data_IF_055305265389
#
_entry.id   IF_055305265389
#
_cell.length_a   1.000
_cell.length_b   1.000
_cell.length_c   1.000
_cell.angle_alpha   90.00
_cell.angle_beta   90.00
_cell.angle_gamma   90.00
#
_symmetry.space_group_name_H-M   'P 1'
#
loop_
_entity.id
_entity.type
_entity.pdbx_description
1 polymer ?
#
# COMPACT_ATOMS: atom_id res chain seq x y z
N UNK A 1 4.01 -17.60 -16.78
CA UNK A 1 3.78 -17.74 -15.65
C UNK A 1 5.49 -16.94 -14.65
N UNK A 2 4.85 -15.66 -14.16
CA UNK A 2 5.97 -15.18 -13.11
C UNK A 2 6.03 -15.68 -12.03
N UNK A 3 7.22 -16.04 -11.51
CA UNK A 3 7.09 -16.77 -10.33
C UNK A 3 8.44 -16.19 -9.22
N UNK A 4 8.65 -15.63 -8.13
CA UNK A 4 9.29 -15.50 -7.44
C UNK A 4 9.94 -16.34 -6.64
N UNK A 5 11.57 -16.70 -6.65
CA UNK A 5 12.46 -17.82 -6.06
C UNK A 5 13.10 -17.30 -5.05
N UNK A 6 13.95 -17.90 -4.53
CA UNK A 6 14.84 -17.49 -3.53
C UNK A 6 15.69 -15.84 -4.13
N UNK A 7 16.20 -16.20 -5.44
CA UNK A 7 17.02 -15.50 -5.76
C UNK A 7 16.85 -13.97 -6.69
N UNK A 8 15.28 -13.97 -7.03
CA UNK A 8 15.16 -13.32 -7.79
C UNK A 8 13.46 -14.11 -8.99
N UNK A 9 13.07 -13.18 -9.81
CA UNK A 9 11.67 -13.25 -10.09
C UNK A 9 12.22 -14.43 -11.57
N UNK A 10 11.69 -15.50 -11.97
CA UNK A 10 11.84 -15.99 -12.99
C UNK A 10 10.33 -16.36 -13.93
N UNK A 11 10.38 -16.96 -15.10
CA UNK A 11 9.20 -17.27 -16.14
C UNK A 11 9.05 -18.92 -15.97
N UNK A 12 7.55 -19.44 -15.86
CA UNK A 12 7.70 -20.74 -16.16
C UNK A 12 6.74 -20.97 -16.87
N UNK A 13 7.32 -21.07 -17.98
CA UNK A 13 6.71 -21.61 -19.62
C UNK A 13 5.60 -22.63 -19.94
N UNK A 14 4.58 -21.88 -19.95
CA UNK A 14 3.47 -22.93 -19.56
C UNK A 14 3.16 -24.52 -20.93
N UNK A 15 3.71 -23.21 -22.01
CA UNK A 15 3.51 -24.59 -23.10
C UNK A 15 4.91 -25.44 -22.95
N UNK A 16 6.24 -24.99 -22.12
CA UNK A 16 7.12 -26.31 -21.90
C UNK A 16 6.71 -27.01 -20.25
N UNK A 17 5.98 -27.39 -19.93
CA UNK A 17 5.62 -28.33 -18.97
C UNK A 17 6.21 -27.67 -17.80
N UNK A 18 5.63 -26.10 -17.81
CA UNK A 18 5.85 -25.04 -16.53
C UNK A 18 7.58 -25.06 -16.40
N UNK A 19 8.37 -25.55 -17.44
CA UNK A 19 9.80 -25.22 -17.06
C UNK A 19 10.54 -24.07 -16.68
N UNK A 20 11.07 -23.77 -16.48
CA UNK A 20 11.84 -22.26 -16.30
C UNK A 20 12.49 -21.42 -17.06
N UNK A 21 12.13 -20.89 -17.93
CA UNK A 21 12.98 -20.04 -18.97
C UNK A 21 14.82 -19.52 -18.87
N UNK A 22 15.20 -19.84 -19.46
CA UNK A 22 17.06 -19.35 -19.01
C UNK A 22 17.45 -19.13 -20.53
N UNK A 23 18.13 -18.51 -20.48
CA UNK A 23 19.12 -17.78 -21.90
C UNK A 23 18.15 -17.36 -23.20
N UNK A 24 16.42 -16.45 -22.72
CA UNK A 24 15.58 -17.16 -23.41
C UNK A 24 14.96 -15.58 -23.32
N UNK A 25 14.20 -14.98 -24.13
CA UNK A 25 12.81 -14.14 -23.90
C UNK A 25 11.83 -14.31 -23.90
N UNK A 26 10.63 -13.64 -23.51
CA UNK A 26 9.59 -13.54 -23.72
C UNK A 26 9.08 -11.92 -24.19
N UNK A 27 7.78 -11.96 -25.18
CA UNK A 27 7.30 -10.79 -25.25
C UNK A 27 5.99 -10.72 -24.78
N UNK A 28 5.53 -9.89 -24.33
CA UNK A 28 4.72 -9.53 -23.37
C UNK A 28 3.56 -8.81 -24.32
N UNK A 29 1.99 -9.03 -23.87
CA UNK A 29 0.77 -8.88 -24.72
C UNK A 29 1.10 -7.57 -25.33
N UNK A 30 2.05 -6.54 -24.54
CA UNK A 30 1.90 -5.24 -24.78
C UNK A 30 3.22 -4.77 -25.67
N UNK A 31 3.84 -5.22 -25.80
CA UNK A 31 5.04 -5.85 -27.22
C UNK A 31 5.97 -5.82 -26.44
N UNK A 32 6.47 -5.61 -25.23
CA UNK A 32 7.95 -5.43 -24.67
C UNK A 32 8.26 -7.09 -24.13
N UNK A 33 10.08 -7.02 -24.40
CA UNK A 33 10.62 -7.92 -24.03
C UNK A 33 11.12 -7.81 -22.87
N UNK A 34 10.96 -9.51 -22.30
CA UNK A 34 11.63 -10.08 -21.16
C UNK A 34 12.63 -11.02 -21.26
N UNK A 35 13.92 -10.59 -20.78
CA UNK A 35 14.89 -11.52 -21.30
C UNK A 35 15.06 -12.25 -19.66
N UNK A 36 15.62 -13.62 -19.93
CA UNK A 36 16.12 -14.44 -18.72
C UNK A 36 17.38 -14.98 -19.02
N UNK A 37 18.29 -14.99 -17.82
CA UNK A 37 20.01 -15.15 -17.95
C UNK A 37 20.12 -16.60 -17.55
N UNK A 38 21.10 -17.06 -17.60
CA UNK A 38 21.30 -18.31 -18.23
C UNK A 38 20.57 -19.03 -16.37
N UNK A 39 20.91 -18.51 -15.57
CA UNK A 39 19.77 -19.04 -14.05
C UNK A 39 18.43 -18.76 -13.96
N UNK A 40 17.90 -18.28 -15.38
CA UNK A 40 16.41 -18.16 -15.67
C UNK A 40 16.26 -17.13 -14.75
N UNK A 41 16.95 -15.97 -14.27
CA UNK A 41 16.66 -14.81 -13.33
C UNK A 41 16.16 -13.71 -14.79
N UNK A 42 14.87 -13.05 -14.48
CA UNK A 42 15.18 -11.64 -15.12
C UNK A 42 15.91 -10.64 -15.45
N UNK A 43 16.77 -10.99 -16.23
CA UNK A 43 17.81 -9.83 -16.89
C UNK A 43 17.03 -8.49 -17.01
N UNK A 44 17.19 -7.18 -16.33
CA UNK A 44 16.52 -6.04 -17.12
C UNK A 44 17.06 -5.51 -17.79
N UNK A 45 15.86 -5.02 -18.85
CA UNK A 45 15.90 -3.81 -20.17
C UNK A 45 15.32 -2.53 -19.71
N UNK A 46 15.86 -1.56 -19.89
CA UNK A 46 15.59 -0.31 -20.14
C UNK A 46 13.70 -0.11 -20.16
N UNK A 47 12.48 0.30 -19.59
CA UNK A 47 11.19 0.33 -19.55
C UNK A 47 10.58 1.57 -19.38
N UNK A 48 10.32 2.44 -20.63
CA UNK A 48 9.77 3.61 -20.34
C UNK A 48 8.26 3.66 -20.90
N UNK A 49 7.13 3.74 -19.86
CA UNK A 49 6.17 4.25 -20.15
C UNK A 49 5.30 3.55 -19.18
N UNK A 50 4.33 4.37 -18.70
CA UNK A 50 3.23 4.49 -17.35
C UNK A 50 2.58 2.98 -17.37
N UNK A 51 2.70 2.35 -16.27
CA UNK A 51 2.01 1.04 -15.71
C UNK A 51 3.01 -0.26 -16.02
N UNK A 52 4.04 0.23 -15.46
CA UNK A 52 5.33 -0.87 -15.29
C UNK A 52 5.82 -0.69 -13.69
N UNK A 53 6.19 -1.36 -13.32
CA UNK A 53 7.09 -1.48 -12.05
C UNK A 53 8.65 -2.14 -12.41
N UNK A 54 9.11 -1.53 -11.48
CA UNK A 54 10.68 -1.62 -11.72
C UNK A 54 11.39 -2.38 -10.69
N UNK A 55 11.78 -3.96 -10.68
CA UNK A 55 11.90 -4.91 -9.06
C UNK A 55 13.70 -4.70 -9.79
N UNK A 56 14.51 -4.30 -8.45
CA UNK A 56 15.96 -4.90 -8.58
C UNK A 56 16.17 -6.00 -8.68
N UNK A 57 16.84 -6.95 -9.66
CA UNK A 57 17.27 -8.12 -9.88
C UNK A 57 18.56 -8.21 -8.87
N UNK A 58 17.60 -9.37 -8.26
CA UNK A 58 19.42 -9.82 -6.75
C UNK A 58 20.53 -9.62 -6.97
N UNK A 59 20.70 -9.63 -5.52
CA UNK A 59 22.10 -9.44 -5.27
C UNK A 59 23.41 -8.93 -6.96
N UNK A 60 23.36 -8.26 -7.63
CA UNK A 60 24.66 -8.23 -8.22
C UNK A 60 25.12 -6.84 -7.70
N UNK A 61 27.14 -6.98 -7.29
CA UNK A 61 27.49 -6.08 -7.12
C UNK A 61 26.97 -4.30 -7.23
N UNK A 62 27.15 -3.67 -6.81
CA UNK A 62 26.95 -2.18 -6.77
C UNK A 62 26.97 -1.17 -7.95
N UNK A 63 27.41 -2.07 -9.03
CA UNK A 63 27.57 -1.51 -10.38
C UNK A 63 26.32 -2.18 -11.04
N UNK A 64 25.23 -2.88 -11.10
CA UNK A 64 24.29 -3.36 -11.64
C UNK A 64 22.89 -2.87 -10.98
N UNK A 65 22.42 -1.76 -10.85
CA UNK A 65 21.28 -1.63 -10.55
C UNK A 65 20.17 -1.85 -11.64
N UNK A 66 19.73 -3.19 -12.40
CA UNK A 66 19.08 -3.37 -13.14
C UNK A 66 17.90 -3.31 -12.56
N UNK A 67 16.83 -2.62 -13.21
CA UNK A 67 15.42 -2.52 -12.75
C UNK A 67 14.44 -3.49 -13.64
N UNK A 68 13.93 -4.62 -13.07
CA UNK A 68 12.60 -5.13 -13.80
C UNK A 68 11.59 -4.41 -13.80
N UNK A 69 10.62 -4.24 -14.72
CA UNK A 69 9.09 -4.10 -15.75
C UNK A 69 8.26 -5.15 -15.45
N UNK A 70 7.49 -4.73 -14.37
CA UNK A 70 6.38 -6.23 -14.17
C UNK A 70 4.73 -5.61 -14.58
N UNK A 71 4.40 -5.67 -15.25
CA UNK A 71 3.26 -5.34 -15.51
C UNK A 71 2.18 -4.61 -14.36
N UNK A 72 1.48 -3.87 -14.58
CA UNK A 72 0.42 -3.55 -13.24
C UNK A 72 -0.16 -4.93 -13.03
N UNK A 73 -0.43 -5.33 -14.14
CA UNK A 73 -2.05 -6.28 -13.73
C UNK A 73 -1.39 -7.45 -13.80
N UNK A 74 -0.08 -7.27 -13.14
CA UNK A 74 0.42 -8.76 -12.30
C UNK A 74 0.25 -8.25 -10.67
N UNK A 75 0.09 -6.52 -10.63
CA UNK A 75 -0.37 -6.54 -8.96
C UNK A 75 -1.81 -6.60 -8.61
N UNK A 76 -2.81 -6.83 -9.92
CA UNK A 76 -4.04 -6.19 -9.89
C UNK A 76 -4.90 -7.98 -9.80
N UNK A 77 -4.44 -9.03 -10.08
CA UNK A 77 -5.16 -9.80 -10.39
C UNK A 77 -5.81 -11.01 -9.52
N UNK A 78 -5.26 -10.93 -7.99
CA UNK A 78 -5.68 -11.68 -7.25
C UNK A 78 -6.04 -11.61 -5.94
N UNK A 79 -6.70 -10.27 -5.71
CA UNK A 79 -7.63 -9.49 -4.77
C UNK A 79 -8.93 -9.04 -5.07
N UNK A 80 -9.20 -9.20 -6.19
CA UNK A 80 -10.49 -8.42 -6.62
C UNK A 80 -11.70 -9.66 -6.19
N UNK A 81 -12.39 -9.58 -5.70
CA UNK A 81 -13.99 -9.95 -5.17
C UNK A 81 -15.02 -9.27 -6.09
N UNK A 82 -15.52 -9.40 -7.23
CA UNK A 82 -16.36 -9.39 -8.47
C UNK A 82 -15.88 -7.51 -9.10
N UNK A 83 -14.59 -7.58 -8.80
CA UNK A 83 -13.73 -6.38 -9.42
C UNK A 83 -13.74 -5.59 -8.39
N UNK A 84 -13.49 -5.56 -7.03
CA UNK A 84 -13.36 -4.96 -5.66
C UNK A 84 -12.48 -5.36 -5.22
N UNK A 85 -11.57 -4.58 -4.54
CA UNK A 85 -10.41 -4.84 -4.27
C UNK A 85 -10.46 -4.61 -2.26
N UNK A 86 -9.68 -5.90 -1.97
CA UNK A 86 -9.28 -5.93 -0.78
C UNK A 86 -8.03 -5.33 -0.16
N UNK A 87 -8.32 -4.75 0.63
CA UNK A 87 -7.12 -3.95 1.25
C UNK A 87 -7.03 -4.19 3.01
N UNK A 88 -6.12 -5.03 2.85
CA UNK A 88 -6.07 -5.59 4.32
C UNK A 88 -5.44 -4.71 5.62
N UNK A 89 -6.43 -4.02 6.41
CA UNK A 89 -6.13 -3.59 6.99
C UNK A 89 -5.13 -3.42 8.48
N UNK A 90 -3.78 -3.09 8.61
CA UNK A 90 -2.84 -2.72 9.09
C UNK A 90 -2.36 -4.76 8.95
N UNK A 91 -2.24 -4.62 7.91
CA UNK A 91 -1.81 -6.53 7.93
C UNK A 91 -2.87 -7.68 8.11
N UNK A 92 -1.97 -8.61 8.30
CA UNK A 92 -3.35 -10.07 8.30
C UNK A 92 -2.85 -10.19 9.87
N UNK A 93 -3.52 -9.37 11.04
CA UNK A 93 -2.91 -9.21 12.27
C UNK A 93 -3.91 -10.33 13.12
N UNK A 94 -4.83 -11.51 12.04
CA UNK A 94 -5.68 -12.70 13.31
C UNK A 94 -4.73 -13.29 14.13
N UNK A 95 -3.69 -13.44 14.03
CA UNK A 95 -2.45 -14.26 15.10
C UNK A 95 -1.45 -13.00 15.41
N UNK A 96 -1.54 -12.54 14.29
CA UNK A 96 0.24 -11.47 14.72
C UNK A 96 -0.43 -10.50 14.95
N UNK A 97 0.61 -9.43 15.77
CA UNK A 97 0.18 -8.03 16.00
C UNK A 97 0.24 -7.12 15.02
N UNK A 98 -1.16 -6.52 14.60
CA UNK A 98 -1.12 -5.82 13.68
C UNK A 98 0.07 -4.32 13.51
N UNK A 99 0.10 -3.80 12.36
CA UNK A 99 1.26 -2.79 12.22
C UNK A 99 2.36 -3.68 11.87
N UNK A 100 2.58 -4.35 12.01
CA UNK A 100 4.27 -5.36 12.18
C UNK A 100 4.69 -6.31 10.83
N UNK A 101 5.99 -6.26 10.73
CA UNK A 101 6.50 -6.92 9.74
C UNK A 101 6.31 -8.36 9.74
N UNK A 102 5.20 -9.09 11.03
CA UNK A 102 4.83 -10.41 10.92
C UNK A 102 3.24 -10.37 10.26
N UNK A 103 2.17 -9.43 10.64
CA UNK A 103 1.26 -9.01 10.09
C UNK A 103 1.75 -9.09 8.26
N UNK A 104 2.58 -8.22 7.77
CA UNK A 104 2.24 -8.27 5.92
C UNK A 104 2.84 -9.30 6.15
N UNK A 105 3.83 -10.47 6.48
CA UNK A 105 4.11 -11.73 5.82
C UNK A 105 3.07 -12.07 6.06
N UNK A 106 1.88 -12.30 6.89
CA UNK A 106 0.92 -12.82 6.95
C UNK A 106 0.07 -12.36 6.17
N UNK A 107 -0.28 -11.55 5.34
CA UNK A 107 -1.19 -10.44 4.28
C UNK A 107 -0.34 -11.54 3.00
N UNK A 108 1.02 -11.26 2.99
CA UNK A 108 1.15 -11.62 1.63
C UNK A 108 0.67 -13.50 1.27
N UNK A 109 0.95 -14.27 2.37
CA UNK A 109 0.81 -15.59 2.69
C UNK A 109 -1.03 -16.05 2.36
N UNK A 110 -1.71 -14.92 2.94
CA UNK A 110 -3.19 -14.70 2.49
C UNK A 110 -3.76 -14.14 1.16
N UNK A 111 -2.32 -13.81 0.54
CA UNK A 111 -2.61 -13.18 -1.08
C UNK A 111 -3.09 -11.90 -1.10
N UNK A 112 -3.11 -11.09 0.34
CA UNK A 112 -3.29 -9.76 -0.27
C UNK A 112 -2.51 -8.90 -1.29
N UNK A 113 -2.59 -8.32 -2.17
CA UNK A 113 -1.50 -7.45 -3.12
C UNK A 113 -2.10 -5.95 -2.20
N UNK A 114 -2.78 -5.19 -1.22
CA UNK A 114 -3.14 -3.98 -0.69
C UNK A 114 -3.10 -4.35 0.17
N UNK A 115 -1.98 -3.83 1.30
CA UNK A 115 -1.90 -3.49 2.74
C UNK A 115 -1.57 -2.32 3.09
N UNK A 116 -3.00 -2.25 4.19
CA UNK A 116 -2.58 -0.74 5.13
C UNK A 116 -1.99 -0.35 6.22
N UNK A 117 -1.76 0.69 6.17
CA UNK A 117 -0.50 0.66 7.34
C UNK A 117 -0.71 2.27 8.03
N UNK A 118 -0.70 2.29 9.35
CA UNK A 118 -0.56 3.59 9.95
C UNK A 118 0.54 4.34 10.46
N UNK A 119 0.67 5.32 9.32
CA UNK A 119 2.13 5.96 9.79
C UNK A 119 2.13 6.93 10.97
N UNK A 120 3.02 7.26 11.90
CA UNK A 120 3.03 8.35 12.65
C UNK A 120 4.85 8.35 12.85
N UNK A 121 4.77 9.77 13.94
CA UNK A 121 6.86 9.51 13.97
C UNK A 121 7.14 9.96 15.09
N UNK A 122 8.23 9.26 15.52
CA UNK A 122 9.12 9.21 16.25
C UNK A 122 9.47 10.49 17.15
N UNK A 123 9.86 11.32 18.29
CA UNK A 123 10.33 12.07 18.83
C UNK A 123 11.75 13.20 17.48
N UNK A 124 12.73 11.89 17.04
CA UNK A 124 13.40 11.76 16.40
C UNK A 124 13.27 12.50 14.62
N UNK A 125 11.74 12.12 14.39
CA UNK A 125 11.43 12.41 13.03
C UNK A 125 11.30 11.00 12.32
N UNK A 126 11.64 9.73 13.02
CA UNK A 126 11.53 8.25 12.11
C UNK A 126 9.99 8.23 11.78
N UNK A 127 9.81 8.04 10.52
CA UNK A 127 8.23 7.25 10.26
C UNK A 127 8.44 5.75 10.83
N UNK A 128 7.54 5.52 11.83
CA UNK A 128 7.42 4.19 12.40
C UNK A 128 5.65 4.02 12.10
N UNK A 129 5.35 2.23 12.28
CA UNK A 129 3.83 2.32 11.83
C UNK A 129 3.20 1.40 13.39
N UNK A 130 2.25 2.40 13.84
CA UNK A 130 1.12 2.30 15.31
C UNK A 130 0.21 2.91 14.86
N UNK A 131 -0.98 2.38 14.99
CA UNK A 131 -2.36 2.96 15.26
C UNK A 131 -2.07 4.15 16.04
N UNK A 132 -2.26 3.72 17.10
CA UNK A 132 -2.97 4.57 18.65
C UNK A 132 -1.10 5.22 18.56
N UNK A 133 -1.30 6.86 19.04
CA UNK A 133 -0.04 7.62 19.08
C UNK A 133 0.61 6.60 20.57
N UNK A 134 0.05 6.16 21.71
CA UNK A 134 0.40 5.87 22.75
C UNK A 134 0.59 3.57 22.68
N UNK A 135 1.53 3.64 23.16
CA UNK A 135 2.12 2.18 22.94
C UNK A 135 1.43 1.56 24.30
N UNK A 136 0.19 2.30 25.02
CA UNK A 136 -0.09 1.53 26.04
C UNK A 136 -1.18 0.66 25.78
N UNK A 137 -1.65 0.35 24.38
CA UNK A 137 -2.59 -0.91 24.09
C UNK A 137 -1.34 -1.76 23.44
N UNK A 138 -0.30 -1.86 23.03
CA UNK A 138 0.81 -3.05 22.67
C UNK A 138 1.61 -3.49 23.75
N UNK A 139 1.70 -2.60 24.45
CA UNK A 139 3.10 -3.13 25.44
C UNK A 139 2.58 -3.15 26.95
N UNK A 140 1.18 -2.33 27.07
CA UNK A 140 0.51 -1.86 28.78
C UNK A 140 1.66 -1.04 28.92
N UNK A 141 2.74 -0.22 28.32
CA UNK A 141 3.18 1.01 28.76
C UNK A 141 2.22 2.42 28.13
N UNK A 142 2.98 3.58 29.11
CA UNK A 142 1.86 4.39 28.81
C UNK A 142 2.64 5.12 28.36
N UNK A 143 2.77 5.32 27.17
CA UNK A 143 4.07 6.46 26.88
C UNK A 143 3.65 6.64 25.19
N UNK A 144 3.91 7.76 24.70
CA UNK A 144 3.15 8.20 23.25
C UNK A 144 5.30 8.51 22.40
N UNK A 145 4.33 7.58 21.05
CA UNK A 145 5.39 7.10 20.29
C UNK A 145 6.24 8.68 20.00
N UNK A 146 5.81 9.89 19.49
CA UNK A 146 6.51 10.99 19.31
C UNK A 146 6.94 11.41 20.35
N UNK A 147 7.16 11.11 21.92
CA UNK A 147 8.35 11.46 23.44
C UNK A 147 9.35 10.42 23.21
N UNK A 148 9.46 9.73 22.36
CA UNK A 148 10.74 8.86 22.21
C UNK A 148 11.38 8.40 20.60
N UNK A 149 12.52 8.25 21.08
CA UNK A 149 13.79 8.36 19.82
C UNK A 149 13.14 6.85 19.13
N UNK A 150 13.55 6.73 17.57
CA UNK A 150 13.52 5.18 17.48
C UNK A 150 14.54 4.28 18.08
N UNK A 151 15.69 4.39 18.24
CA UNK A 151 16.39 3.40 19.51
C UNK A 151 15.14 3.29 21.11
N UNK A 152 14.92 4.30 21.00
CA UNK A 152 14.27 3.85 22.53
C UNK A 152 12.77 3.02 22.37
N UNK A 153 12.12 3.40 20.59
CA UNK A 153 10.56 2.88 20.40
C UNK A 153 11.43 1.34 20.14
N UNK A 154 12.52 1.21 19.44
CA UNK A 154 12.92 -0.50 19.18
C UNK A 154 12.47 -1.34 20.46
N UNK A 155 13.07 -0.89 21.95
CA UNK A 155 13.00 -1.59 22.68
C UNK A 155 11.62 -2.11 23.29
N UNK A 156 10.64 -1.59 23.03
CA UNK A 156 9.08 -2.12 22.84
C UNK A 156 9.10 -3.47 22.30
N UNK A 157 8.34 -4.67 22.75
CA UNK A 157 7.57 -5.01 21.75
C UNK A 157 6.28 -5.70 21.98
N UNK A 158 5.88 -5.89 21.53
CA UNK A 158 3.99 -6.87 21.44
C UNK A 158 4.37 -7.88 20.50
N UNK A 159 3.97 -8.77 21.33
CA UNK A 159 4.30 -10.41 21.34
C UNK A 159 5.47 -10.60 20.23
N UNK A 160 6.54 -10.26 20.57
CA UNK A 160 7.56 -10.55 20.68
C UNK A 160 8.40 -9.74 18.84
N UNK A 161 7.13 -8.81 18.28
CA UNK A 161 7.62 -8.01 17.26
C UNK A 161 8.05 -6.88 17.19
N UNK A 162 9.06 -6.13 17.34
CA UNK A 162 9.53 -4.63 17.05
C UNK A 162 8.80 -3.76 16.29
N UNK A 163 8.51 -2.62 16.97
CA UNK A 163 7.86 -1.52 16.00
C UNK A 163 8.51 -1.40 14.55
N UNK A 164 7.70 -1.71 13.95
CA UNK A 164 8.30 -1.94 12.31
C UNK A 164 8.35 0.04 11.64
N UNK A 165 9.31 -0.16 11.15
CA UNK A 165 9.67 1.22 10.31
C UNK A 165 8.95 1.21 9.19
N UNK A 166 8.78 2.40 8.43
CA UNK A 166 8.33 2.38 7.07
C UNK A 166 8.94 2.09 6.12
N UNK A 167 9.91 2.46 6.62
CA UNK A 167 11.50 1.80 5.39
C UNK A 167 11.26 0.26 5.45
N UNK A 168 11.26 -0.17 6.78
CA UNK A 168 11.08 -1.47 6.66
C UNK A 168 9.96 -2.45 5.63
N UNK A 169 8.78 -1.90 6.11
CA UNK A 169 7.39 -1.78 5.31
C UNK A 169 7.34 -1.65 3.94
N UNK A 170 8.22 -0.41 3.34
CA UNK A 170 8.26 -0.11 2.31
C UNK A 170 8.71 -1.11 1.13
N UNK A 171 10.84 -1.61 1.90
CA UNK A 171 11.23 -2.38 1.53
C UNK A 171 10.28 -3.78 1.37
N UNK A 172 9.64 -4.19 2.12
CA UNK A 172 8.95 -5.34 1.90
C UNK A 172 8.04 -5.77 1.09
N UNK A 173 6.94 -4.24 0.89
CA UNK A 173 5.76 -4.05 -0.55
C UNK A 173 6.47 -4.44 -1.53
N UNK A 174 8.21 -3.56 -1.60
CA UNK A 174 8.48 -3.72 -2.72
C UNK A 174 8.96 -5.22 -3.60
N UNK A 175 9.98 -5.28 -2.30
CA UNK A 175 9.92 -6.84 -2.88
C UNK A 175 8.82 -8.01 -2.52
N UNK A 176 7.81 -7.83 -2.29
CA UNK A 176 6.45 -8.57 -2.56
C UNK A 176 5.19 -8.42 -3.31
N UNK A 177 5.62 -7.02 -3.96
CA UNK A 177 4.26 -6.85 -5.03
C UNK A 177 3.27 -6.49 -4.67
N UNK A 178 3.68 -5.79 -3.15
CA UNK A 178 2.19 -5.06 -2.28
C UNK A 178 2.26 -3.66 -2.88
N UNK A 179 0.97 -3.44 -2.75
CA UNK A 179 0.47 -2.11 -3.33
C UNK A 179 0.53 -1.20 -1.61
N UNK A 180 0.97 -0.39 -1.16
CA UNK A 180 1.07 0.13 -0.12
C UNK A 180 -0.32 0.99 0.58
N UNK A 181 -0.73 0.78 1.17
CA UNK A 181 -2.04 1.69 1.79
C UNK A 181 -1.19 2.68 2.96
N UNK A 182 -0.47 4.05 2.58
CA UNK A 182 -0.58 4.19 3.82
C UNK A 182 -0.89 5.81 4.54
N UNK A 183 -1.45 5.77 6.22
CA UNK A 183 -2.42 6.34 6.52
C UNK A 183 -1.38 7.34 7.48
N UNK A 184 -1.53 8.61 6.56
CA UNK A 184 -1.08 9.50 7.31
C UNK A 184 -1.37 10.10 9.16
N UNK A 185 -1.06 9.47 9.91
CA UNK A 185 -1.99 9.93 11.22
C UNK A 185 -1.86 11.22 11.65
N UNK A 186 -2.61 11.95 11.75
CA UNK A 186 -2.56 13.24 12.27
C UNK A 186 -2.45 13.57 13.88
N UNK A 187 -2.13 12.40 14.93
CA UNK A 187 -1.49 12.48 16.26
C UNK A 187 -0.35 12.82 15.71
N UNK A 188 0.42 12.74 15.03
CA UNK A 188 2.01 13.32 14.93
C UNK A 188 2.58 13.82 13.40
N UNK A 189 1.71 13.90 12.44
CA UNK A 189 2.33 14.38 11.34
C UNK A 189 1.36 16.05 11.17
N UNK A 190 2.46 16.98 11.38
CA UNK A 190 1.16 18.45 11.40
C UNK A 190 1.86 19.15 10.28
N UNK A 191 3.13 18.31 9.20
CA UNK A 191 3.82 19.91 8.62
C UNK A 191 3.64 18.83 7.28
N UNK A 192 4.03 19.59 5.97
CA UNK A 192 4.50 19.79 5.21
C UNK A 192 6.08 18.78 4.73
N UNK A 193 6.92 19.28 5.82
CA UNK A 193 8.53 18.77 5.90
C UNK A 193 8.37 17.37 6.50
N UNK A 194 7.35 17.18 7.49
CA UNK A 194 6.74 15.39 7.93
C UNK A 194 6.75 14.82 6.90
N UNK A 195 5.73 15.42 6.21
CA UNK A 195 4.88 14.66 4.50
C UNK A 195 6.17 13.70 4.21
N UNK A 196 7.47 14.99 3.68
CA UNK A 196 8.16 15.20 3.02
C UNK A 196 8.94 13.93 3.44
N UNK A 197 9.66 13.82 4.65
CA UNK A 197 10.53 12.58 4.98
C UNK A 197 9.62 11.08 5.47
N UNK A 198 7.94 11.01 5.08
CA UNK A 198 7.24 9.96 4.52
C UNK A 198 7.31 9.68 3.41
N UNK A 199 7.23 10.89 2.40
CA UNK A 199 7.39 10.51 0.99
C UNK A 199 8.99 10.54 0.51
N UNK A 200 9.72 10.47 1.19
CA UNK A 200 10.81 10.28 0.84
C UNK A 200 11.47 9.14 0.49
N UNK A 201 10.96 8.25 1.90
CA UNK A 201 11.13 6.94 1.73
C UNK A 201 10.27 6.03 0.73
N UNK A 202 9.17 6.49 0.14
CA UNK A 202 8.62 5.74 -0.74
C UNK A 202 9.36 6.14 -2.29
N UNK A 203 9.83 7.89 -2.59
CA UNK A 203 10.48 7.89 -3.78
C UNK A 203 12.18 7.04 -3.37
N UNK A 204 12.48 6.95 -2.20
CA UNK A 204 13.72 6.02 -2.12
C UNK A 204 13.58 4.77 -2.58
N UNK A 205 12.53 3.95 -2.62
CA UNK A 205 12.24 2.62 -2.78
C UNK A 205 11.72 2.57 -4.33
N UNK A 206 11.56 3.74 -5.21
CA UNK A 206 10.71 3.64 -6.16
C UNK A 206 9.34 3.10 -6.68
N UNK A 207 8.75 3.72 -5.12
CA UNK A 207 6.79 3.12 -5.29
C UNK A 207 6.27 4.71 -5.39
N UNK A 208 6.70 5.64 -6.14
CA UNK A 208 5.85 6.65 -6.49
C UNK A 208 4.95 6.37 -7.23
N UNK A 209 3.37 6.69 -7.75
CA UNK A 209 2.81 6.47 -8.24
C UNK A 209 2.12 4.98 -8.89
N UNK A 210 2.36 4.51 -7.10
CA UNK A 210 2.11 2.68 -6.86
C UNK A 210 1.99 2.81 -5.57
N UNK A 211 2.23 3.91 -4.71
CA UNK A 211 1.06 3.78 -3.19
C UNK A 211 -0.36 4.30 -3.78
N UNK A 212 -0.77 4.23 -2.34
CA UNK A 212 -2.32 4.59 -2.26
C UNK A 212 -2.02 5.86 -0.62
N UNK A 213 -2.05 6.60 -0.55
CA UNK A 213 -2.31 7.80 0.40
C UNK A 213 -3.44 7.75 1.02
N UNK A 214 -3.26 7.85 2.18
CA UNK A 214 -5.19 8.15 3.36
C UNK A 214 -4.91 9.15 4.43
N UNK A 215 -5.57 9.34 4.94
CA UNK A 215 -5.69 10.20 5.24
C UNK A 215 -6.91 11.24 6.24
N UNK A 216 -7.91 11.57 7.59
CA UNK A 216 -8.78 12.14 8.10
C UNK A 216 -8.33 13.78 8.07
N UNK A 217 -6.96 13.84 7.64
CA UNK A 217 -6.78 15.34 7.31
C UNK A 217 -6.81 15.60 5.74
N UNK A 218 -7.41 16.53 5.07
CA UNK A 218 -7.03 17.32 3.86
C UNK A 218 -6.15 17.51 3.63
N UNK A 219 -5.80 18.40 4.66
CA UNK A 219 -4.45 19.28 4.73
C UNK A 219 -3.14 18.62 4.41
N UNK A 220 -2.96 17.32 5.37
CA UNK A 220 -1.87 15.94 5.26
C UNK A 220 -2.23 15.75 4.06
N UNK A 221 -3.15 14.87 3.47
CA UNK A 221 -3.40 15.08 1.70
C UNK A 221 -3.35 16.17 0.75
N UNK A 222 -3.28 17.63 1.24
CA UNK A 222 -2.53 18.53 0.01
C UNK A 222 -1.29 18.61 0.47
N UNK A 223 -0.76 18.13 1.58
CA UNK A 223 0.99 17.95 1.52
C UNK A 223 2.08 17.18 0.78
N UNK A 224 1.01 15.57 0.81
CA UNK A 224 1.59 15.18 -0.39
C UNK A 224 1.37 15.19 -1.60
N UNK A 225 -0.06 16.16 -2.43
CA UNK A 225 -0.27 16.48 -3.34
C UNK A 225 1.04 17.71 -3.86
N UNK A 226 1.46 17.94 -2.91
CA UNK A 226 2.84 18.85 -3.39
C UNK A 226 4.19 18.12 -3.91
N UNK A 227 4.46 17.00 -3.36
CA UNK A 227 5.24 16.17 -3.47
C UNK A 227 5.03 15.26 -4.71
N UNK A 228 4.02 14.80 -4.83
CA UNK A 228 3.55 13.32 -5.70
C UNK A 228 1.62 14.18 -6.18
N UNK A 229 1.79 13.69 -7.88
CA UNK A 229 0.39 14.01 -8.25
C UNK A 229 -0.02 13.01 -9.32
N UNK A 230 0.42 11.65 -8.52
CA UNK A 230 0.99 9.98 -9.60
C UNK A 230 -0.06 9.13 -8.68
N UNK A 231 0.02 9.49 -7.40
CA UNK A 231 -0.71 8.60 -6.37
C UNK A 231 -1.65 8.90 -5.90
N UNK A 232 -2.91 7.80 -5.36
CA UNK A 232 -3.96 8.10 -5.50
C UNK A 232 -4.27 8.93 -3.95
N UNK A 233 -4.65 9.81 -3.72
CA UNK A 233 -5.22 10.41 -2.20
C UNK A 233 -6.91 10.09 -1.88
N UNK A 234 -6.70 8.98 -0.95
CA UNK A 234 -7.93 8.66 0.07
C UNK A 234 -8.16 9.54 1.03
N UNK A 235 -9.44 10.40 1.11
CA UNK A 235 -9.80 10.73 2.13
C UNK A 235 -10.92 10.37 2.88
N UNK A 236 -10.29 10.15 4.44
CA UNK A 236 -10.86 9.29 5.00
C UNK A 236 -11.77 9.84 6.02
N UNK A 237 -12.81 9.58 6.11
CA UNK A 237 -14.16 10.07 6.49
C UNK A 237 -14.33 9.27 8.02
N UNK A 238 -14.20 10.62 9.02
CA UNK A 238 -14.59 10.06 10.56
C UNK A 238 -15.97 10.00 10.92
N UNK A 239 -16.48 9.69 12.28
CA UNK A 239 -17.89 9.47 12.51
C UNK A 239 -18.61 10.81 12.50
N UNK A 240 -17.59 12.01 12.74
CA UNK A 240 -18.29 13.01 13.01
C UNK A 240 -18.46 14.32 12.04
N UNK A 241 -17.31 13.90 10.82
CA UNK A 241 -17.42 14.60 9.86
C UNK A 241 -18.74 15.03 8.86
N UNK A 242 -18.37 16.32 8.57
CA UNK A 242 -19.60 16.90 7.95
C UNK A 242 -19.86 16.39 6.66
N UNK A 243 -21.15 15.63 6.57
CA UNK A 243 -20.68 15.06 4.82
C UNK A 243 -20.54 15.90 3.71
N UNK A 244 -21.10 17.36 3.48
CA UNK A 244 -21.03 18.47 2.78
C UNK A 244 -19.38 18.83 2.73
N UNK A 245 -19.25 19.47 3.84
CA UNK A 245 -17.87 19.93 4.06
C UNK A 245 -16.60 18.48 3.31
N UNK A 246 -17.03 17.11 3.65
CA UNK A 246 -15.92 15.89 2.89
C UNK A 246 -16.21 16.23 1.63
N UNK A 247 -17.48 16.56 1.03
CA UNK A 247 -18.00 16.07 -0.50
C UNK A 247 -17.46 17.41 -1.20
N UNK A 248 -17.47 18.65 -0.81
CA UNK A 248 -17.09 19.56 -0.77
C UNK A 248 -15.06 19.38 -1.18
N UNK A 249 -14.63 19.58 -0.50
CA UNK A 249 -12.90 18.82 -0.31
C UNK A 249 -12.52 17.80 -1.50
N UNK A 250 -12.95 17.15 -1.72
CA UNK A 250 -13.43 15.55 -2.55
C UNK A 250 -13.50 16.42 -3.68
N UNK A 251 -14.18 17.08 -4.67
CA UNK A 251 -14.62 17.73 -5.33
C UNK A 251 -13.52 18.57 -5.89
N UNK A 252 -13.22 19.61 -4.72
CA UNK A 252 -12.25 20.58 -4.87
C UNK A 252 -10.68 19.86 -5.16
N UNK A 253 -10.45 18.39 -4.97
CA UNK A 253 -9.01 17.86 -4.84
C UNK A 253 -9.02 17.57 -6.37
N UNK A 254 -10.34 16.64 -6.75
CA UNK A 254 -10.57 16.16 -8.17
C UNK A 254 -10.31 17.37 -9.31
N UNK A 255 -11.14 18.66 -9.03
CA UNK A 255 -11.16 19.64 -9.83
C UNK A 255 -9.34 20.28 -9.82
N UNK A 256 -8.64 20.14 -9.15
CA UNK A 256 -7.51 19.92 -9.10
C UNK A 256 -6.48 19.41 -9.96
N UNK A 257 -6.76 18.53 -10.20
CA UNK A 257 -6.38 17.22 -11.10
C UNK A 257 -5.32 16.39 -10.37
N UNK A 258 -5.63 15.76 -9.12
CA UNK A 258 -6.11 14.80 -8.28
C UNK A 258 -6.71 13.82 -8.79
N UNK A 259 -5.75 12.36 -8.24
CA UNK A 259 -6.93 11.45 -8.29
C UNK A 259 -6.88 10.92 -6.68
N UNK A 260 -8.47 11.49 -6.86
CA UNK A 260 -9.21 11.43 -5.28
C UNK A 260 -10.23 9.95 -4.75
N UNK A 261 -9.94 9.14 -4.32
CA UNK A 261 -11.25 8.33 -3.52
C UNK A 261 -11.97 9.08 -2.34
N UNK A 262 -12.99 9.03 -1.88
CA UNK A 262 -13.34 8.83 -0.45
C UNK A 262 -13.66 7.43 -0.26
N UNK A 263 -13.23 7.33 1.67
CA UNK A 263 -12.45 5.99 1.89
C UNK A 263 -13.81 6.12 3.42
N UNK A 264 -14.72 5.53 3.18
CA UNK A 264 -15.59 5.31 4.56
C UNK A 264 -16.13 4.17 5.34
N UNK A 265 -16.46 4.67 6.37
CA UNK A 265 -17.34 3.50 7.19
C UNK A 265 -18.71 3.21 6.15
N UNK A 266 -18.73 1.98 6.55
CA UNK A 266 -19.59 0.37 5.68
C UNK A 266 -21.23 1.34 5.92
N UNK A 267 -20.98 1.74 7.04
CA UNK A 267 -22.64 2.22 7.65
C UNK A 267 -22.87 3.83 7.18
N UNK A 268 -21.94 4.38 6.40
CA UNK A 268 -22.51 5.75 5.83
C UNK A 268 -22.09 5.83 4.33
N UNK A 269 -22.21 4.27 3.35
CA UNK A 269 -21.88 4.33 2.38
C UNK A 269 -22.68 5.31 1.44
N UNK A 270 -24.20 5.08 2.08
CA UNK A 270 -25.71 5.93 1.17
C UNK A 270 -25.10 7.24 1.27
N UNK A 271 -24.17 7.83 2.58
CA UNK A 271 -24.29 9.35 2.23
C UNK A 271 -23.49 9.83 1.00
N UNK A 272 -22.96 8.90 0.70
CA UNK A 272 -21.33 9.22 -0.24
C UNK A 272 -21.99 8.84 -1.81
N UNK A 273 -22.24 7.32 -1.96
CA UNK A 273 -22.21 6.43 -3.06
C UNK A 273 -23.05 7.30 -4.26
N UNK A 274 -24.30 8.16 -4.07
CA UNK A 274 -25.08 9.28 -5.73
C UNK A 274 -23.82 10.31 -5.97
N UNK A 275 -23.26 11.21 -4.98
CA UNK A 275 -22.40 12.25 -5.06
C UNK A 275 -20.93 11.79 -5.98
N UNK A 276 -20.37 10.58 -5.36
CA UNK A 276 -19.30 9.77 -5.69
C UNK A 276 -19.52 9.42 -7.28
N UNK A 277 -20.52 8.60 -7.66
CA UNK A 277 -21.51 8.37 -9.09
C UNK A 277 -21.55 9.39 -9.78
N UNK A 278 -21.93 10.58 -9.32
CA UNK A 278 -22.48 12.32 -10.16
C UNK A 278 -20.93 12.37 -10.84
N UNK A 279 -20.00 12.66 -9.73
CA UNK A 279 -18.70 13.31 -9.49
C UNK A 279 -17.18 12.20 -10.51
N UNK A 280 -17.81 11.05 -10.51
CA UNK A 280 -16.81 10.26 -10.94
C UNK A 280 -15.75 10.23 -9.84
N UNK A 281 -15.62 9.78 -8.58
CA UNK A 281 -14.98 9.74 -7.61
C UNK A 281 -15.15 8.29 -7.16
N UNK A 282 -14.01 7.48 -7.01
CA UNK A 282 -14.35 6.16 -6.63
C UNK A 282 -14.40 6.19 -5.21
N UNK A 283 -15.39 5.46 -4.21
CA UNK A 283 -15.89 5.15 -2.65
C UNK A 283 -15.06 3.87 -2.39
N UNK A 284 -14.86 3.87 -1.18
CA UNK A 284 -14.27 2.82 -0.68
C UNK A 284 -14.81 2.74 0.61
N UNK A 285 -14.91 1.76 1.67
CA UNK A 285 -15.02 1.45 3.06
C UNK A 285 -14.28 0.97 3.54
N UNK A 286 -14.35 1.04 5.02
CA UNK A 286 -13.92 0.65 6.17
C UNK A 286 -14.82 0.08 7.19
N UNK A 287 -14.39 -0.69 8.49
CA UNK A 287 -14.12 -1.67 8.20
C UNK A 287 -14.89 -2.69 7.56
N UNK A 288 -14.80 -3.70 6.80
CA UNK A 288 -15.68 -4.73 6.22
C UNK A 288 -15.19 -5.56 6.53
N UNK A 289 -15.73 -6.84 7.51
CA UNK A 289 -15.24 -7.79 8.54
C UNK A 289 -16.07 -9.08 8.05
N UNK A 290 -16.87 -9.01 7.49
CA UNK A 290 -18.32 -9.88 7.31
C UNK A 290 -18.46 -10.26 6.04
N UNK A 291 -18.56 -11.53 5.18
CA UNK A 291 -19.05 -12.27 3.88
C UNK A 291 -20.57 -11.18 3.49
N UNK A 292 -21.47 -11.23 4.54
CA UNK A 292 -22.59 -11.01 4.36
C UNK A 292 -22.59 -9.08 4.13
N UNK A 293 -21.64 -8.69 4.57
CA UNK A 293 -21.76 -7.33 4.46
C UNK A 293 -21.05 -7.01 3.22
N UNK A 294 -20.02 -7.83 2.74
CA UNK A 294 -19.29 -7.45 1.24
C UNK A 294 -20.52 -7.92 0.25
N UNK A 295 -21.14 -8.87 0.31
CA UNK A 295 -22.23 -9.25 -0.58
C UNK A 295 -23.31 -8.24 -0.46
N UNK A 296 -23.33 -7.22 0.46
CA UNK A 296 -24.79 -6.68 0.18
C UNK A 296 -24.28 -5.15 -0.13
N UNK A 297 -22.72 -4.75 -0.26
CA UNK A 297 -22.73 -3.59 -1.32
C UNK A 297 -23.19 -3.10 -2.26
N UNK A 298 -23.06 -1.74 -2.18
CA UNK A 298 -23.21 -1.18 -3.74
C UNK A 298 -22.09 -1.44 -5.07
N UNK A 299 -23.22 -1.66 -6.10
CA UNK A 299 -21.88 -2.08 -7.02
C UNK A 299 -20.96 -1.19 -7.21
N UNK A 300 -21.12 0.28 -7.01
CA UNK A 300 -20.18 1.07 -6.61
C UNK A 300 -18.68 1.28 -6.15
N UNK A 301 -18.70 0.04 -5.08
CA UNK A 301 -18.06 0.35 -4.49
C UNK A 301 -17.15 -0.46 -5.39
N UNK A 302 -15.55 0.68 -4.87
CA UNK A 302 -14.22 0.06 -6.09
C UNK A 302 -13.12 -0.61 -4.79
N UNK A 303 -13.33 -0.49 -3.54
CA UNK A 303 -12.81 -1.27 -2.73
C UNK A 303 -12.84 -1.73 -0.97
N UNK A 304 -12.48 -2.11 -0.44
CA UNK A 304 -12.95 -2.28 1.06
C UNK A 304 -11.57 -2.96 2.14
N UNK A 305 -11.67 -1.98 3.05
CA UNK A 305 -10.08 -2.43 3.90
C UNK A 305 -11.16 -3.39 4.82
N UNK A 306 -10.62 -4.62 5.05
CA UNK A 306 -10.80 -5.59 5.88
C UNK A 306 -9.71 -6.08 6.54
N UNK A 307 -10.01 -6.54 8.48
CA UNK A 307 -8.79 -7.15 9.13
C UNK A 307 -8.44 -8.70 8.59
N UNK A 308 -9.67 -9.62 7.59
CA UNK A 308 -9.20 -10.82 7.83
C UNK A 308 -10.00 -11.65 6.98
N UNK A 309 -10.90 -10.78 5.56
CA UNK A 309 -11.56 -11.39 4.76
C UNK A 309 -10.77 -11.84 3.48
N UNK A 310 -10.52 -12.85 3.36
CA UNK A 310 -9.80 -13.67 2.20
C UNK A 310 -10.44 -14.43 1.16
N UNK A 311 -9.84 -14.36 -0.44
CA UNK A 311 -10.68 -15.15 -1.05
C UNK A 311 -10.56 -16.50 -0.65
#
# INVERSE_FOLDING_TARGET
MFVQGETGFYYLDSNNEGKKLVNSSITLNDGREVRFDENGNIVAKEVYESGIYYFPVCEASEEALETVAIPVDAYAKNTDVDGMRLINHRGYHVNEPEDTLAAYKASKEMNYHYVETDVQLTSDNVPVLIHNQSLQYMTGVNINIDSITLDQAKTYSFKGEEITTLEEFVAYCKANLIIPYIELKVETIKTSEQVKLIYDVVEKYGLVGKVEWISFSKELLDHVAQYDTQDKLGYVVGNNDDVQVVKSNALMMKESGLYVFIDTRLSKQYDYVDFCKENDIPLELWDVNDWNSLNSLNEYISGVTTDYLTN
#
